data_IF_594402276862
#
_entry.id   IF_594402276862
#
_cell.length_a   1.000
_cell.length_b   1.000
_cell.length_c   1.000
_cell.angle_alpha   90.00
_cell.angle_beta   90.00
_cell.angle_gamma   90.00
#
_symmetry.space_group_name_H-M   'P 1'
#
loop_
_entity.id
_entity.type
_entity.pdbx_description
1 polymer ?
#
# COMPACT_ATOMS: atom_id res chain seq x y z
N UNK A 1 -38.39 7.43 -16.17
CA UNK A 1 -37.69 8.10 -16.01
C UNK A 1 -36.61 7.62 -14.61
N UNK A 2 -35.17 7.47 -15.43
CA UNK A 2 -34.69 6.15 -13.86
C UNK A 2 -33.29 8.06 -14.02
N UNK A 3 -33.39 8.69 -12.52
CA UNK A 3 -32.94 9.53 -12.05
C UNK A 3 -31.47 9.14 -11.80
N UNK A 4 -30.49 9.49 -12.70
CA UNK A 4 -28.86 9.79 -12.34
C UNK A 4 -28.99 10.26 -11.15
N UNK A 5 -28.94 9.35 -10.28
CA UNK A 5 -28.14 9.56 -8.78
C UNK A 5 -26.80 9.61 -9.25
N UNK A 6 -25.88 10.80 -9.36
CA UNK A 6 -24.22 10.95 -9.64
C UNK A 6 -23.93 10.55 -8.37
N UNK A 7 -23.02 9.30 -8.42
CA UNK A 7 -21.91 9.11 -7.95
C UNK A 7 -21.59 9.93 -7.00
N UNK A 8 -21.89 10.32 -5.63
CA UNK A 8 -21.01 11.55 -4.61
C UNK A 8 -20.85 10.99 -3.39
N UNK A 9 -19.90 9.94 -3.52
CA UNK A 9 -19.58 9.12 -2.69
C UNK A 9 -18.22 10.32 -2.02
N UNK A 10 -18.90 10.50 -0.60
CA UNK A 10 -17.77 11.47 0.00
C UNK A 10 -16.06 10.68 0.02
N UNK A 11 -16.13 9.35 0.33
CA UNK A 11 -14.97 8.75 0.39
C UNK A 11 -14.94 7.49 -0.66
N UNK A 12 -13.81 7.16 -1.64
CA UNK A 12 -13.95 5.90 -1.84
C UNK A 12 -12.78 4.61 -1.44
N UNK A 13 -12.53 3.38 -2.37
CA UNK A 13 -11.80 2.76 -1.74
C UNK A 13 -10.86 2.26 -3.08
N UNK A 14 -9.36 2.10 -3.28
CA UNK A 14 -9.10 1.63 -4.29
C UNK A 14 -8.66 0.49 -3.24
N UNK A 15 -9.15 -0.54 -3.87
CA UNK A 15 -8.25 -2.05 -3.36
C UNK A 15 -7.55 -2.97 -4.75
N UNK A 16 -6.35 -3.55 -4.69
CA UNK A 16 -5.78 -4.16 -5.33
C UNK A 16 -5.40 -5.87 -4.72
N UNK A 17 -6.26 -7.02 -5.47
CA UNK A 17 -6.46 -7.63 -4.61
C UNK A 17 -6.03 -9.16 -5.45
N UNK A 18 -4.87 -9.89 -4.78
CA UNK A 18 -4.52 -11.20 -5.23
C UNK A 18 -5.11 -12.30 -5.05
N UNK A 19 -4.56 -13.68 -4.56
CA UNK A 19 -5.07 -15.03 -4.47
C UNK A 19 -5.83 -15.04 -5.28
N UNK A 20 -5.99 -14.98 -6.63
CA UNK A 20 -6.69 -15.87 -7.41
C UNK A 20 -8.04 -14.91 -7.80
N UNK A 21 -7.85 -13.57 -7.16
CA UNK A 21 -9.14 -12.35 -7.52
C UNK A 21 -8.33 -11.54 -8.69
N UNK A 22 -7.10 -11.66 -8.74
CA UNK A 22 -6.26 -10.68 -9.46
C UNK A 22 -7.10 -9.45 -10.10
N UNK A 23 -7.79 -8.26 -9.45
CA UNK A 23 -8.76 -7.78 -9.92
C UNK A 23 -7.72 -6.13 -9.07
N UNK A 24 -7.91 -4.85 -9.62
CA UNK A 24 -8.25 -3.69 -9.26
C UNK A 24 -9.48 -3.14 -9.24
N UNK A 25 -10.14 -2.43 -8.11
CA UNK A 25 -11.31 -1.96 -8.10
C UNK A 25 -11.06 -0.64 -6.90
N UNK A 26 -11.96 0.36 -7.81
CA UNK A 26 -12.71 0.93 -7.04
C UNK A 26 -14.28 1.45 -6.56
N UNK A 27 -14.31 1.06 -5.22
CA UNK A 27 -15.39 0.91 -4.76
C UNK A 27 -15.86 2.40 -4.06
N UNK A 28 -17.54 2.79 -3.69
CA UNK A 28 -17.85 3.24 -2.86
C UNK A 28 -17.57 2.71 -0.82
N UNK A 29 -17.88 2.99 -0.03
CA UNK A 29 -17.27 2.49 1.23
C UNK A 29 -18.35 1.49 1.75
N UNK A 30 -19.74 1.07 0.98
CA UNK A 30 -20.33 0.10 0.94
C UNK A 30 -20.17 -1.25 -0.51
N UNK A 31 -18.89 -1.06 -0.59
CA UNK A 31 -18.49 -1.95 -1.33
C UNK A 31 -18.79 -2.03 -2.88
N UNK A 32 -19.66 -1.28 -3.27
CA UNK A 32 -20.37 -1.24 -4.27
C UNK A 32 -19.06 -0.75 -5.66
N UNK A 33 -18.58 -1.66 -6.35
CA UNK A 33 -17.70 -1.35 -7.34
C UNK A 33 -18.50 -0.23 -8.36
N UNK A 34 -17.54 0.54 -8.50
CA UNK A 34 -17.91 1.61 -9.41
C UNK A 34 -16.62 1.31 -10.74
N UNK A 35 -15.55 0.65 -10.98
CA UNK A 35 -14.78 0.71 -11.35
C UNK A 35 -13.94 -1.01 -11.68
N UNK A 36 -13.38 -1.40 -12.25
CA UNK A 36 -12.63 -2.51 -12.15
C UNK A 36 -11.78 -2.56 -13.09
N UNK A 37 -10.86 -4.05 -12.76
CA UNK A 37 -9.67 -3.83 -14.09
C UNK A 37 -8.95 -5.24 -13.85
N UNK A 38 -9.16 -6.04 -14.29
CA UNK A 38 -8.36 -7.59 -14.15
C UNK A 38 -7.38 -7.19 -14.66
N UNK A 39 -6.26 -8.14 -13.87
CA UNK A 39 -4.47 -8.20 -14.12
C UNK A 39 -4.49 -9.30 -14.26
N UNK A 40 -2.99 -9.16 -14.96
CA UNK A 40 -2.43 -10.52 -15.61
C UNK A 40 -2.51 -11.57 -14.59
N UNK A 41 -2.32 -11.23 -12.97
CA UNK A 41 -2.15 -12.46 -12.13
C UNK A 41 -0.87 -12.78 -12.20
N UNK A 42 0.14 -13.13 -10.59
CA UNK A 42 0.78 -13.55 -10.77
C UNK A 42 0.98 -15.15 -11.40
N UNK A 43 2.18 -15.06 -11.89
CA UNK A 43 2.51 -16.10 -12.78
C UNK A 43 3.32 -17.37 -12.19
N UNK A 44 3.45 -16.81 -10.72
CA UNK A 44 3.90 -18.46 -9.30
C UNK A 44 3.23 -17.34 -8.42
N UNK A 45 3.16 -18.44 -7.27
CA UNK A 45 2.44 -18.40 -6.00
C UNK A 45 1.88 -17.12 -5.64
N UNK A 46 2.19 -16.75 -4.61
CA UNK A 46 1.53 -15.54 -3.57
C UNK A 46 2.11 -14.36 -4.34
N UNK A 47 2.66 -14.54 -5.87
CA UNK A 47 3.10 -12.80 -6.31
C UNK A 47 1.15 -12.03 -6.31
N UNK A 48 1.31 -11.27 -5.47
CA UNK A 48 0.22 -10.35 -5.40
C UNK A 48 0.66 -9.17 -5.53
N UNK A 49 -0.58 -7.98 -5.67
CA UNK A 49 -0.39 -6.64 -5.68
C UNK A 49 0.31 -6.13 -4.09
N UNK A 50 1.53 -5.81 -4.22
CA UNK A 50 2.13 -5.48 -2.87
C UNK A 50 2.11 -4.07 -2.55
N UNK A 51 1.66 -3.32 -3.99
CA UNK A 51 1.72 -2.25 -3.45
C UNK A 51 0.59 -1.74 -5.02
N UNK A 52 0.04 -0.28 -4.42
CA UNK A 52 -0.91 0.29 -5.34
C UNK A 52 -1.50 1.72 -4.97
N UNK A 53 -1.15 2.79 -6.26
CA UNK A 53 -1.31 4.26 -6.21
C UNK A 53 -2.75 4.82 -7.24
N UNK A 54 -3.21 5.33 -6.61
CA UNK A 54 -3.87 6.27 -7.39
C UNK A 54 -3.00 7.55 -7.83
N UNK A 55 -2.86 7.82 -8.70
CA UNK A 55 -1.83 8.99 -9.47
C UNK A 55 -2.80 10.09 -9.61
N UNK A 56 -1.97 11.29 -9.44
CA UNK A 56 -2.24 12.60 -9.81
C UNK A 56 -3.50 13.20 -11.09
N UNK A 57 -2.73 12.56 -11.72
CA UNK A 57 -3.37 12.34 -13.61
C UNK A 57 -4.62 11.43 -13.42
N UNK A 58 -4.70 10.72 -12.40
CA UNK A 58 -5.81 10.11 -12.18
C UNK A 58 -5.44 8.81 -12.62
N UNK A 59 -4.32 8.03 -13.41
CA UNK A 59 -4.34 6.82 -13.72
C UNK A 59 -3.68 6.18 -12.30
N UNK A 60 -3.42 4.96 -12.35
CA UNK A 60 -3.70 3.58 -11.21
C UNK A 60 -2.11 3.10 -11.31
N UNK A 61 -1.28 3.15 -10.80
CA UNK A 61 -0.20 2.60 -10.40
C UNK A 61 0.24 1.33 -10.01
N UNK A 62 0.84 0.32 -10.69
CA UNK A 62 0.21 -1.26 -9.30
C UNK A 62 1.38 -1.79 -9.76
N UNK A 63 1.76 -3.60 -9.54
CA UNK A 63 2.33 -4.16 -9.81
C UNK A 63 1.37 -5.11 -11.07
N UNK A 64 1.59 -5.63 -11.73
CA UNK A 64 1.83 -7.17 -12.55
C UNK A 64 2.13 -7.42 -13.05
N UNK A 65 3.50 -7.90 -11.82
CA UNK A 65 4.40 -9.07 -11.61
C UNK A 65 5.60 -8.75 -10.31
N UNK A 66 5.91 -9.99 -10.25
CA UNK A 66 6.71 -9.96 -8.92
C UNK A 66 8.24 -8.91 -9.12
N UNK A 67 8.38 -8.51 -10.59
CA UNK A 67 9.45 -7.09 -10.94
C UNK A 67 8.78 -6.02 -11.61
N UNK A 68 7.74 -6.18 -12.21
CA UNK A 68 6.68 -5.25 -13.44
C UNK A 68 5.74 -4.31 -12.95
N UNK A 69 6.00 -3.37 -12.61
CA UNK A 69 5.16 -2.26 -12.27
C UNK A 69 3.95 -1.96 -14.08
N UNK A 70 3.01 -1.07 -13.71
CA UNK A 70 2.00 -0.96 -15.14
C UNK A 70 1.33 0.07 -14.34
N UNK A 71 1.18 1.76 -15.28
CA UNK A 71 0.96 2.61 -15.46
C UNK A 71 -0.69 2.41 -15.96
N UNK A 72 -1.96 2.35 -15.45
CA UNK A 72 -2.75 1.96 -16.36
C UNK A 72 -4.42 3.47 -16.41
N UNK A 73 -4.88 4.03 -17.33
CA UNK A 73 -5.75 4.66 -17.19
C UNK A 73 -6.93 3.97 -16.63
N UNK A 74 -7.84 4.89 -16.44
CA UNK A 74 -9.33 4.42 -15.93
C UNK A 74 -9.81 4.08 -17.21
N UNK A 75 -9.90 4.44 -18.35
CA UNK A 75 -9.81 3.39 -20.07
C UNK A 75 -9.70 2.15 -19.62
N UNK A 76 -8.67 1.92 -19.15
CA UNK A 76 -8.03 0.81 -19.22
C UNK A 76 -6.66 0.76 -19.79
N UNK A 77 -6.24 1.99 -20.52
CA UNK A 77 -5.13 1.59 -21.45
C UNK A 77 -3.73 1.71 -20.64
N UNK A 78 -2.80 1.04 -20.64
CA UNK A 78 -1.68 0.44 -20.43
C UNK A 78 -0.88 2.18 -20.90
N UNK A 79 -0.40 3.06 -20.43
CA UNK A 79 0.49 4.16 -20.73
C UNK A 79 2.12 4.52 -20.15
N UNK A 80 2.13 3.13 -19.15
CA UNK A 80 3.80 3.42 -19.06
C UNK A 80 4.10 1.72 -18.29
N UNK A 81 5.31 0.96 -18.21
CA UNK A 81 5.78 -0.14 -17.79
C UNK A 81 7.05 0.24 -17.40
N UNK A 82 7.52 -1.04 -16.81
CA UNK A 82 8.95 -0.87 -15.64
C UNK A 82 8.66 -2.28 -15.56
N UNK A 83 10.04 -3.51 -15.87
CA UNK A 83 10.38 -4.24 -15.54
C UNK A 83 11.30 -4.19 -14.39
N UNK A 84 11.63 -3.93 -13.58
CA UNK A 84 12.83 -4.07 -12.96
C UNK A 84 13.79 -5.37 -13.08
N UNK A 85 13.46 -6.68 -13.07
CA UNK A 85 14.06 -7.80 -13.44
C UNK A 85 14.95 -8.03 -14.94
N UNK A 86 14.23 -6.75 -16.07
CA UNK A 86 14.68 -7.26 -16.85
C UNK A 86 15.83 -5.80 -17.40
N UNK A 87 15.58 -4.51 -16.57
CA UNK A 87 16.56 -3.48 -16.70
C UNK A 87 17.40 -2.96 -15.97
N UNK A 88 18.29 -1.96 -15.67
CA UNK A 88 18.89 -1.80 -15.23
C UNK A 88 20.69 -2.66 -14.14
N UNK A 89 20.88 -3.59 -14.99
CA UNK A 89 21.82 -4.87 -14.69
C UNK A 89 21.41 -5.88 -13.60
N UNK A 90 19.90 -5.95 -14.03
CA UNK A 90 19.25 -7.02 -13.11
C UNK A 90 18.65 -8.09 -13.42
N UNK A 91 18.97 -8.24 -15.28
CA UNK A 91 18.52 -9.56 -15.79
C UNK A 91 19.17 -10.73 -15.31
N UNK A 92 18.58 -11.57 -15.13
CA UNK A 92 19.01 -13.38 -14.48
C UNK A 92 19.03 -13.12 -12.92
N UNK A 93 18.54 -11.82 -11.97
CA UNK A 93 18.99 -11.80 -10.82
C UNK A 93 17.41 -11.94 -10.60
N UNK A 94 17.28 -12.21 -9.01
CA UNK A 94 16.05 -12.12 -8.22
C UNK A 94 16.09 -11.00 -7.90
N UNK A 95 14.89 -9.59 -7.97
CA UNK A 95 14.82 -8.38 -8.37
C UNK A 95 13.36 -8.07 -6.59
N UNK A 96 12.62 -9.08 -6.95
CA UNK A 96 11.50 -9.21 -6.02
C UNK A 96 10.98 -7.41 -5.34
N UNK A 97 10.20 -6.62 -6.39
CA UNK A 97 9.47 -5.52 -6.11
C UNK A 97 8.52 -5.35 -5.43
N UNK A 98 8.34 -4.96 -4.05
CA UNK A 98 7.51 -4.75 -3.32
C UNK A 98 6.59 -3.90 -2.91
N UNK A 99 7.69 -2.42 -3.01
CA UNK A 99 6.87 -1.26 -2.89
C UNK A 99 7.59 -0.26 -4.02
N UNK A 100 6.86 0.63 -4.04
CA UNK A 100 7.37 1.94 -5.59
C UNK A 100 6.37 3.39 -5.16
N UNK A 101 6.67 4.40 -5.63
CA UNK A 101 6.28 5.67 -5.32
C UNK A 101 6.27 6.50 -6.67
N UNK A 102 5.06 6.94 -7.26
CA UNK A 102 5.11 8.17 -8.26
C UNK A 102 5.57 9.41 -7.67
N UNK A 103 6.66 9.85 -8.01
CA UNK A 103 7.24 11.23 -7.13
C UNK A 103 6.81 12.67 -7.55
N UNK A 104 6.45 13.72 -6.92
CA UNK A 104 5.89 14.95 -7.93
C UNK A 104 6.69 15.39 -9.27
N UNK A 105 8.08 14.67 -8.92
CA UNK A 105 8.88 15.46 -10.55
C UNK A 105 8.93 14.53 -11.77
N UNK A 106 7.79 13.22 -11.47
CA UNK A 106 7.37 12.73 -12.09
C UNK A 106 8.34 11.15 -12.39
N UNK A 107 9.26 11.14 -11.77
CA UNK A 107 10.13 9.83 -11.21
C UNK A 107 9.47 8.97 -10.59
N UNK A 108 9.62 7.12 -10.30
CA UNK A 108 9.13 6.36 -10.06
C UNK A 108 10.47 6.21 -8.50
N UNK A 109 9.68 5.83 -7.18
CA UNK A 109 10.74 5.25 -6.50
C UNK A 109 10.02 4.12 -6.59
N UNK A 110 11.53 2.70 -6.32
CA UNK A 110 11.25 1.32 -6.75
C UNK A 110 12.18 0.89 -5.18
N UNK A 111 11.98 0.11 -5.08
CA UNK A 111 12.44 -0.90 -3.61
C UNK A 111 12.77 -2.78 -4.45
N UNK A 112 13.58 -2.62 -4.66
CA UNK A 112 14.66 -3.46 -5.30
C UNK A 112 15.00 -4.71 -4.26
N UNK A 113 14.03 -5.03 -3.46
CA UNK A 113 14.46 -5.86 -2.37
C UNK A 113 15.17 -6.62 -2.54
N UNK A 114 15.39 -8.30 -3.90
CA UNK A 114 16.24 -9.37 -3.65
C UNK A 114 16.95 -8.40 -4.72
N UNK A 115 17.86 -7.37 -4.90
CA UNK A 115 18.92 -6.75 -5.27
C UNK A 115 19.73 -6.24 -3.79
N UNK A 116 18.75 -5.26 -3.04
CA UNK A 116 18.69 -4.56 -1.72
C UNK A 116 19.26 -3.67 -2.13
N UNK A 117 18.63 -2.84 -2.94
CA UNK A 117 18.66 -0.91 -3.36
C UNK A 117 17.82 -0.57 -3.30
N UNK A 118 17.40 0.62 -3.41
CA UNK A 118 15.88 1.51 -3.55
C UNK A 118 16.92 2.50 -4.47
N UNK A 119 15.76 2.25 -6.04
CA UNK A 119 16.36 3.24 -7.40
C UNK A 119 15.48 4.32 -7.48
N UNK A 120 15.29 5.42 -7.89
CA UNK A 120 14.22 6.55 -8.58
C UNK A 120 14.95 6.11 -10.57
N UNK A 121 13.33 5.90 -10.96
CA UNK A 121 13.99 5.98 -12.71
C UNK A 121 13.00 6.80 -13.26
N UNK A 122 13.50 8.16 -14.03
CA UNK A 122 12.45 9.02 -15.07
C UNK A 122 11.53 7.73 -16.19
N UNK A 123 10.79 8.15 -16.73
CA UNK A 123 9.73 7.82 -17.37
C UNK A 123 10.29 6.49 -18.77
N UNK A 124 11.28 6.96 -19.05
CA UNK A 124 12.51 6.12 -19.95
C UNK A 124 13.06 4.98 -19.47
N UNK A 125 13.19 4.31 -17.80
CA UNK A 125 13.40 4.01 -17.25
C UNK A 125 15.14 3.79 -16.76
N UNK A 126 15.83 4.91 -17.35
CA UNK A 126 16.98 5.47 -16.84
C UNK A 126 16.80 5.70 -14.98
N UNK A 127 17.64 5.01 -14.33
CA UNK A 127 18.46 5.43 -13.27
C UNK A 127 19.06 6.65 -12.66
N UNK A 128 17.98 7.59 -12.32
CA UNK A 128 18.11 8.58 -11.73
C UNK A 128 19.17 8.81 -10.34
N UNK A 129 18.72 8.17 -9.89
CA UNK A 129 19.12 8.45 -8.29
C UNK A 129 19.05 6.48 -7.04
N UNK A 130 20.13 6.51 -6.65
CA UNK A 130 19.90 5.31 -5.91
C UNK A 130 21.05 4.78 -4.57
N UNK A 131 20.80 4.24 -3.87
CA UNK A 131 20.98 4.03 -2.55
C UNK A 131 21.39 2.33 -2.51
N UNK A 132 22.01 1.83 -1.89
CA UNK A 132 22.40 0.62 -1.28
C UNK A 132 21.73 0.38 0.09
N UNK A 133 20.41 -0.61 0.35
CA UNK A 133 19.78 -0.92 1.81
C UNK A 133 21.17 -1.78 2.56
N UNK A 134 21.23 -1.51 3.72
CA UNK A 134 22.15 -2.34 4.63
C UNK A 134 21.65 -3.54 4.61
N UNK A 135 22.48 -4.92 4.35
CA UNK A 135 22.92 -5.95 3.90
C UNK A 135 22.70 -6.77 5.52
N UNK A 136 21.58 -6.67 6.19
CA UNK A 136 21.88 -7.32 7.42
C UNK A 136 20.24 -7.91 7.63
N UNK A 137 19.61 -8.16 6.29
CA UNK A 137 18.21 -8.55 6.75
C UNK A 137 17.60 -7.79 6.23
N UNK A 138 17.62 -6.24 6.30
CA UNK A 138 16.85 -5.38 5.97
C UNK A 138 16.66 -5.11 4.85
N UNK A 139 17.30 -5.66 3.73
CA UNK A 139 17.03 -5.60 2.16
C UNK A 139 15.81 -6.62 2.01
N UNK A 140 15.24 -7.25 2.99
CA UNK A 140 14.28 -8.37 2.98
C UNK A 140 13.15 -7.19 2.96
N UNK A 141 12.69 -6.69 2.61
CA UNK A 141 11.69 -5.30 2.17
C UNK A 141 10.09 -5.60 2.09
N UNK A 142 9.21 -5.09 2.87
CA UNK A 142 7.98 -5.23 2.08
C UNK A 142 6.67 -4.00 1.86
N UNK A 143 7.42 -2.79 2.37
CA UNK A 143 6.69 -1.58 2.26
C UNK A 143 7.59 -0.75 2.28
N UNK A 144 7.24 0.71 1.98
CA UNK A 144 8.25 1.91 1.61
C UNK A 144 6.89 3.03 1.61
N UNK A 145 7.36 3.74 2.35
CA UNK A 145 6.91 5.14 2.10
C UNK A 145 7.50 6.48 2.94
N UNK A 146 7.55 7.58 1.83
CA UNK A 146 8.09 8.91 2.02
C UNK A 146 7.68 9.47 3.17
N UNK A 147 8.89 9.91 4.69
CA UNK A 147 8.90 10.75 5.44
C UNK A 147 8.30 12.05 5.05
N UNK A 148 7.16 12.75 5.87
CA UNK A 148 7.32 14.21 5.42
C UNK A 148 8.38 15.45 4.94
N UNK A 149 9.89 14.62 5.86
CA UNK A 149 10.96 15.71 5.22
C UNK A 149 12.04 14.63 3.94
N UNK A 150 10.90 13.41 3.21
CA UNK A 150 11.31 13.27 2.43
C UNK A 150 12.58 12.17 2.02
N UNK A 151 12.58 11.09 3.41
CA UNK A 151 12.68 10.26 3.81
C UNK A 151 12.40 9.03 3.41
N UNK A 152 13.27 7.75 3.04
CA UNK A 152 12.39 6.39 2.61
C UNK A 152 12.00 5.72 4.26
N UNK A 153 10.78 5.87 4.36
CA UNK A 153 10.64 4.79 5.44
C UNK A 153 10.33 3.10 5.19
N UNK A 154 11.40 2.38 4.97
CA UNK A 154 11.32 0.56 4.57
C UNK A 154 11.01 0.15 5.69
N UNK A 155 10.32 -0.88 5.49
CA UNK A 155 9.25 -2.18 6.05
C UNK A 155 10.40 -3.19 5.73
N UNK A 156 11.33 -4.28 6.77
CA UNK A 156 11.51 -5.62 6.69
C UNK A 156 11.06 -6.49 7.23
N UNK A 157 10.66 -7.66 6.78
CA UNK A 157 9.82 -8.52 7.24
C UNK A 157 10.42 -9.24 8.09
N UNK A 158 12.02 -9.80 7.98
CA UNK A 158 12.61 -10.55 8.47
C UNK A 158 14.00 -10.07 8.25
N UNK A 159 14.92 -9.48 9.48
CA UNK A 159 14.36 -9.82 10.40
C UNK A 159 12.91 -8.37 10.64
N UNK A 160 12.48 -8.53 11.79
CA UNK A 160 11.15 -6.93 11.80
C UNK A 160 11.81 -6.13 11.87
N UNK A 161 11.93 -5.27 11.12
CA UNK A 161 12.27 -3.81 11.28
C UNK A 161 11.82 -2.87 10.46
N UNK A 162 11.69 -1.41 11.18
CA UNK A 162 11.17 -0.55 10.58
C UNK A 162 12.72 0.41 10.03
N UNK A 163 13.26 0.62 8.77
CA UNK A 163 14.41 1.86 8.94
C UNK A 163 13.96 3.34 8.12
N UNK A 164 14.42 4.09 8.31
CA UNK A 164 14.47 5.21 7.82
C UNK A 164 15.59 5.73 7.03
N UNK A 165 15.41 5.65 5.82
CA UNK A 165 16.79 6.21 5.28
C UNK A 165 16.93 7.28 4.07
N UNK A 166 17.49 7.98 4.64
CA UNK A 166 17.61 9.33 3.70
C UNK A 166 17.93 8.98 2.88
N UNK A 167 17.90 10.67 1.85
CA UNK A 167 18.02 10.46 0.49
C UNK A 167 19.85 9.98 -0.17
N UNK A 168 20.79 10.36 0.87
CA UNK A 168 22.37 9.58 0.75
C UNK A 168 22.32 8.12 1.19
N UNK A 169 21.44 7.18 1.61
CA UNK A 169 21.28 5.88 2.15
C UNK A 169 21.28 5.76 3.47
N UNK A 170 22.28 6.64 4.02
CA UNK A 170 22.22 6.45 5.28
C UNK A 170 20.79 6.63 6.27
N UNK A 171 21.27 5.53 8.03
CA UNK A 171 20.08 5.30 8.53
C UNK A 171 19.91 6.75 9.45
N UNK A 172 18.76 7.04 9.55
CA UNK A 172 18.77 8.31 10.36
C UNK A 172 17.84 7.85 11.89
N UNK A 173 16.93 6.58 11.30
CA UNK A 173 15.90 6.11 12.48
C UNK A 173 15.58 4.46 11.74
N UNK A 174 15.63 3.89 12.94
CA UNK A 174 15.13 2.57 13.17
C UNK A 174 14.41 2.13 14.29
N UNK A 175 13.66 1.14 13.69
CA UNK A 175 12.82 0.16 15.39
C UNK A 175 12.88 -1.31 14.91
N UNK A 176 13.30 -2.02 15.83
CA UNK A 176 13.05 -3.54 15.88
C UNK A 176 11.88 -3.78 16.75
N UNK A 177 11.02 -4.13 15.76
CA UNK A 177 9.79 -4.70 15.80
C UNK A 177 9.85 -6.20 16.73
N UNK A 178 10.47 -7.30 16.95
CA UNK A 178 10.79 -8.19 17.39
C UNK A 178 9.76 -8.86 16.84
N UNK A 179 8.74 -8.97 16.00
CA UNK A 179 8.17 -9.84 15.11
C UNK A 179 8.41 -9.61 13.79
N UNK A 180 7.67 -10.23 13.04
CA UNK A 180 8.08 -9.75 11.65
C UNK A 180 6.75 -8.08 11.22
N UNK A 181 7.47 -7.38 10.13
CA UNK A 181 7.03 -6.23 10.38
C UNK A 181 6.71 -6.07 8.84
N UNK A 182 4.99 -5.91 8.16
CA UNK A 182 4.65 -5.51 6.57
C UNK A 182 4.62 -4.19 6.75
N UNK A 183 4.42 -2.77 7.27
CA UNK A 183 4.05 -1.61 6.82
C UNK A 183 4.53 -0.63 8.17
N UNK A 184 4.88 0.56 7.28
CA UNK A 184 4.82 1.50 8.37
C UNK A 184 4.58 2.76 7.80
N UNK A 185 4.36 3.94 8.82
CA UNK A 185 4.09 5.01 7.77
C UNK A 185 4.15 6.41 9.27
N UNK A 186 5.16 7.42 8.85
CA UNK A 186 5.28 8.15 9.63
C UNK A 186 3.69 9.09 9.76
N UNK A 187 3.04 9.30 11.21
CA UNK A 187 2.50 10.14 11.80
C UNK A 187 2.66 11.76 11.43
N UNK A 188 1.03 12.22 11.20
CA UNK A 188 1.83 14.01 11.29
C UNK A 188 1.56 14.44 13.08
N UNK A 189 1.94 13.31 13.82
CA UNK A 189 2.71 14.16 14.85
C UNK A 189 3.77 13.48 15.20
N UNK A 190 4.67 12.94 14.46
CA UNK A 190 5.91 12.48 14.12
C UNK A 190 6.49 10.88 15.17
N UNK A 191 4.94 10.27 15.31
CA UNK A 191 5.17 9.33 15.98
C UNK A 191 5.00 7.93 14.58
N UNK A 192 5.62 7.07 14.79
CA UNK A 192 5.41 6.08 13.81
C UNK A 192 4.15 4.85 13.50
N UNK A 193 3.79 4.91 12.88
CA UNK A 193 2.52 3.26 12.87
C UNK A 193 2.67 2.50 11.91
N UNK A 194 2.74 1.32 12.97
CA UNK A 194 3.78 -0.31 12.25
C UNK A 194 3.07 -1.04 12.11
N UNK A 195 2.12 -1.78 11.05
CA UNK A 195 1.59 -2.78 11.31
C UNK A 195 2.75 -4.34 11.37
N UNK A 196 2.66 -5.09 11.81
CA UNK A 196 3.56 -6.07 12.16
C UNK A 196 3.43 -7.77 11.26
N UNK A 197 2.75 -7.62 10.69
CA UNK A 197 2.57 -8.70 9.65
C UNK A 197 1.55 -9.75 10.21
N UNK A 198 2.41 -11.23 10.57
CA UNK A 198 1.88 -12.10 11.22
C UNK A 198 2.16 -11.96 12.94
N UNK A 199 2.64 -10.95 13.20
CA UNK A 199 2.43 -10.56 15.34
C UNK A 199 1.49 -10.08 15.40
N UNK A 200 0.29 -10.17 14.24
CA UNK A 200 -1.13 -9.58 14.34
C UNK A 200 -1.24 -8.53 15.20
N UNK A 201 -0.83 -7.18 15.18
CA UNK A 201 -0.71 -6.27 15.77
C UNK A 201 -0.16 -5.05 15.12
N UNK A 202 -1.07 -3.55 15.46
CA UNK A 202 0.03 -2.40 15.00
C UNK A 202 -0.11 -1.39 16.21
N UNK A 203 0.64 -1.17 15.91
CA UNK A 203 2.36 -0.29 17.45
C UNK A 203 2.06 1.21 17.08
N UNK A 204 1.78 2.45 18.08
CA UNK A 204 2.59 3.12 17.44
C UNK A 204 3.69 4.12 18.59
N UNK A 205 4.84 4.10 17.78
CA UNK A 205 6.28 3.93 18.26
C UNK A 205 6.45 5.61 18.14
N UNK A 206 6.86 6.31 19.13
CA UNK A 206 7.23 7.81 19.23
C UNK A 206 8.61 7.60 18.14
N UNK A 207 9.51 8.97 18.21
CA UNK A 207 10.66 9.00 17.56
C UNK A 207 11.53 8.67 18.96
N UNK A 208 11.54 8.69 20.01
CA UNK A 208 12.83 7.91 20.94
C UNK A 208 12.57 6.61 21.66
N UNK A 209 11.48 5.98 20.50
CA UNK A 209 11.11 4.45 20.24
C UNK A 209 10.40 3.86 21.13
N UNK A 210 9.47 4.49 21.97
CA UNK A 210 8.55 3.57 23.01
C UNK A 210 7.24 3.74 22.35
N UNK A 211 6.25 2.40 22.87
CA UNK A 211 5.60 1.91 22.69
C UNK A 211 4.49 3.08 23.15
N UNK A 212 3.19 3.69 22.45
CA UNK A 212 2.48 4.54 23.27
C UNK A 212 1.07 4.37 23.07
N UNK A 213 0.77 3.47 21.62
CA UNK A 213 -0.71 2.71 21.80
C UNK A 213 -0.29 1.40 20.66
N UNK A 214 -1.49 0.54 21.17
CA UNK A 214 -1.58 -1.11 21.04
C UNK A 214 -2.40 -1.26 20.24
N UNK A 215 -3.19 -2.34 19.45
CA UNK A 215 -3.81 -3.34 19.18
C UNK A 215 -3.14 -4.75 18.77
N UNK A 216 -3.13 -5.64 19.51
CA UNK A 216 -2.81 -7.13 19.39
C UNK A 216 -3.96 -8.13 19.24
N UNK A 217 -3.76 -9.13 18.32
CA UNK A 217 -4.69 -10.33 18.47
C UNK A 217 -6.03 -10.25 17.86
N UNK A 218 -6.98 -9.05 18.56
CA UNK A 218 -7.91 -8.77 18.57
C UNK A 218 -8.47 -7.21 18.53
N UNK A 219 -8.97 -6.38 17.74
CA UNK A 219 -9.70 -5.39 18.35
C UNK A 219 -11.01 -5.18 19.55
N UNK A 220 -9.63 -4.30 20.78
CA UNK A 220 -10.86 -4.20 21.86
C UNK A 220 -12.04 -3.82 21.94
N UNK A 221 -13.22 -4.71 22.69
CA UNK A 221 -14.36 -4.24 22.24
C UNK A 221 -15.34 -4.33 21.46
N UNK A 222 -14.47 -5.47 20.36
CA UNK A 222 -15.18 -5.69 19.23
C UNK A 222 -15.04 -7.39 18.67
N UNK A 223 -15.50 -7.76 17.41
CA UNK A 223 -15.43 -8.99 17.34
C UNK A 223 -14.34 -8.80 16.21
N UNK A 224 -13.46 -8.12 15.67
CA UNK A 224 -12.45 -8.37 14.95
C UNK A 224 -11.30 -9.02 15.39
N UNK A 225 -10.96 -10.00 14.53
CA UNK A 225 -9.84 -10.59 14.63
C UNK A 225 -8.22 -10.20 13.88
N UNK A 226 -6.98 -10.11 14.21
CA UNK A 226 -6.61 -9.94 13.56
C UNK A 226 -5.51 -11.00 12.81
N UNK A 227 -5.66 -10.81 11.62
CA UNK A 227 -4.83 -11.74 10.87
C UNK A 227 -3.28 -10.99 10.47
N UNK A 228 -3.33 -10.98 9.22
CA UNK A 228 -1.25 -10.41 8.48
C UNK A 228 -1.94 -8.84 8.56
N UNK A 229 -1.31 -7.94 9.68
CA UNK A 229 -1.31 -7.06 9.27
C UNK A 229 -0.81 -5.84 8.36
N UNK A 230 -1.40 -5.48 7.69
CA UNK A 230 -0.31 -4.89 5.77
C UNK A 230 -0.43 -3.49 6.02
N UNK A 231 -1.06 -3.35 4.76
CA UNK A 231 -1.39 -1.13 5.18
C UNK A 231 -1.60 -0.58 5.98
N UNK A 232 -1.54 0.81 5.88
CA UNK A 232 -1.73 1.68 7.20
C UNK A 232 -2.09 2.69 6.36
N UNK A 233 -3.02 3.76 6.69
CA UNK A 233 -3.06 4.96 6.55
C UNK A 233 -3.46 6.16 7.53
N UNK A 234 -3.15 7.37 7.88
CA UNK A 234 -4.07 8.24 8.54
C UNK A 234 -5.09 9.13 8.21
N UNK A 235 -5.67 9.22 8.50
CA UNK A 235 -6.86 10.34 7.73
C UNK A 235 -6.60 11.51 8.46
N UNK A 236 -7.86 12.25 7.73
CA UNK A 236 -7.86 13.65 8.19
C UNK A 236 -7.91 14.02 9.39
N UNK A 237 -9.15 13.12 9.88
CA UNK A 237 -9.75 13.48 11.23
C UNK A 237 -9.10 12.92 12.19
N UNK A 238 -7.20 12.27 12.17
CA UNK A 238 -6.61 11.46 12.92
C UNK A 238 -6.99 9.93 13.18
N UNK A 239 -7.99 9.09 12.81
CA UNK A 239 -7.81 8.06 12.81
C UNK A 239 -7.16 7.37 11.80
N UNK A 240 -7.01 6.25 12.18
CA UNK A 240 -6.17 4.72 11.09
C UNK A 240 -6.99 4.26 10.69
N UNK A 241 -6.73 4.05 8.94
CA UNK A 241 -7.12 2.80 8.16
C UNK A 241 -5.96 1.39 8.51
N UNK A 242 -6.49 0.41 8.75
CA UNK A 242 -5.79 -0.62 8.94
C UNK A 242 -6.01 -1.91 7.87
N UNK A 243 -4.92 -2.58 7.37
CA UNK A 243 -5.37 -3.42 6.37
C UNK A 243 -5.29 -4.95 6.85
N UNK A 244 -6.22 -5.80 7.23
CA UNK A 244 -6.25 -6.69 7.81
C UNK A 244 -6.54 -7.97 7.00
N UNK A 245 -5.19 -8.29 6.36
CA UNK A 245 -4.96 -9.60 5.13
C UNK A 245 -4.89 -10.50 5.73
N UNK A 246 -5.79 -11.68 5.52
CA UNK A 246 -5.02 -13.66 5.98
C UNK A 246 -6.03 -12.68 7.32
N UNK A 247 -7.45 -12.35 7.29
CA UNK A 247 -8.55 -12.28 8.80
C UNK A 247 -9.39 -13.29 7.97
N UNK A 248 -9.52 -14.45 7.44
CA UNK A 248 -10.65 -15.26 7.18
C UNK A 248 -12.39 -14.18 6.70
N UNK A 249 -12.85 -15.04 6.81
CA UNK A 249 -14.45 -14.57 5.51
C UNK A 249 -15.04 -13.81 7.01
N UNK A 250 -14.97 -14.15 7.65
CA UNK A 250 -15.73 -13.28 8.86
C UNK A 250 -15.34 -12.26 9.76
N UNK A 251 -14.17 -11.36 9.05
CA UNK A 251 -13.58 -10.49 9.41
C UNK A 251 -13.03 -9.38 8.01
N UNK A 252 -13.07 -8.09 8.62
CA UNK A 252 -13.31 -7.14 8.04
C UNK A 252 -11.74 -7.13 7.23
N UNK A 253 -11.50 -6.94 5.53
CA UNK A 253 -10.45 -7.17 5.43
C UNK A 253 -9.49 -5.05 5.93
N UNK A 254 -10.23 -4.30 5.80
CA UNK A 254 -9.78 -3.18 6.14
C UNK A 254 -10.93 -2.14 6.88
N UNK A 255 -10.30 -1.75 7.99
CA UNK A 255 -11.29 -1.30 8.91
C UNK A 255 -10.76 0.30 10.01
N UNK A 256 -11.34 1.07 9.91
CA UNK A 256 -11.12 2.65 10.35
C UNK A 256 -11.30 2.74 11.86
N UNK A 257 -9.94 2.68 13.01
CA UNK A 257 -10.22 2.88 14.23
C UNK A 257 -9.39 4.13 14.91
N UNK A 258 -9.97 4.36 15.39
CA UNK A 258 -8.92 5.57 16.88
C UNK A 258 -8.08 4.84 17.84
N UNK A 259 -7.54 6.21 18.30
CA UNK A 259 -6.79 5.94 18.96
C UNK A 259 -7.28 5.30 20.77
N UNK A 260 -8.84 5.52 20.83
CA UNK A 260 -9.51 4.61 21.78
C UNK A 260 -10.16 3.62 21.85
N UNK A 261 -9.32 2.92 20.38
CA UNK A 261 -10.04 1.71 19.95
C UNK A 261 -11.75 1.21 19.21
N UNK A 262 -11.98 2.75 19.01
CA UNK A 262 -13.48 2.63 18.80
C UNK A 262 -13.18 2.43 16.68
N UNK A 263 -14.36 1.68 16.63
CA UNK A 263 -14.37 1.36 15.17
C UNK A 263 -14.88 2.05 14.88
N UNK A 264 -14.81 2.70 13.66
CA UNK A 264 -15.87 3.56 12.89
C UNK A 264 -16.61 3.22 11.24
N UNK A 265 -15.89 2.59 10.90
CA UNK A 265 -15.54 1.45 9.38
C UNK A 265 -15.19 0.40 9.44
N UNK A 266 -16.05 -0.33 8.45
CA UNK A 266 -15.43 -1.61 8.14
C UNK A 266 -15.36 -2.24 6.81
N UNK A 267 -14.46 -2.61 5.95
CA UNK A 267 -14.63 -3.27 4.89
C UNK A 267 -14.99 -4.60 4.73
N UNK A 268 -15.75 -4.81 4.42
CA UNK A 268 -15.85 -6.78 4.32
C UNK A 268 -16.37 -6.84 2.96
N UNK A 269 -15.80 -7.39 1.73
CA UNK A 269 -15.97 -7.27 0.81
C UNK A 269 -15.22 -8.83 0.25
N UNK A 270 -15.68 -9.85 1.03
CA UNK A 270 -15.26 -11.18 0.37
C UNK A 270 -14.93 -11.66 -1.16
N UNK A 271 -16.51 -11.29 -1.20
CA UNK A 271 -16.43 -11.87 -2.49
C UNK A 271 -15.68 -10.87 -3.44
N UNK A 272 -15.34 -10.00 -3.66
CA UNK A 272 -14.90 -8.94 -4.03
C UNK A 272 -13.48 -9.53 -4.25
N UNK A 273 -12.53 -9.44 -3.15
CA UNK A 273 -11.09 -9.55 -2.44
C UNK A 273 -10.59 -10.62 -2.05
N UNK A 274 -11.32 -11.20 -1.56
CA UNK A 274 -10.61 -12.61 -0.63
C UNK A 274 -9.71 -12.40 0.54
N UNK A 275 -9.28 -13.36 0.87
CA UNK A 275 -8.54 -13.10 1.74
C UNK A 275 -7.07 -12.83 1.79
N UNK A 276 -6.61 -12.12 0.17
CA UNK A 276 -5.60 -11.61 -0.26
C UNK A 276 -5.20 -10.08 -0.05
N UNK A 277 -6.21 -9.20 0.71
CA UNK A 277 -5.80 -8.10 0.22
C UNK A 277 -4.77 -7.29 1.17
N UNK A 278 -3.56 -7.18 0.86
CA UNK A 278 -2.82 -6.59 1.26
C UNK A 278 -2.37 -5.10 1.34
N UNK A 279 -3.09 -4.55 -0.01
CA UNK A 279 -2.72 -3.17 -0.18
C UNK A 279 -4.05 -2.29 -0.83
N UNK A 280 -4.37 -1.34 -0.29
CA UNK A 280 -5.26 -0.70 -0.99
C UNK A 280 -5.12 0.46 -0.88
N UNK A 281 -5.95 1.90 -1.22
CA UNK A 281 -5.91 3.37 -0.30
C UNK A 281 -7.67 3.89 -0.36
N UNK A 282 -7.58 4.45 0.71
CA UNK A 282 -8.69 5.16 0.90
C UNK A 282 -8.79 6.75 0.39
N UNK A 283 -9.88 7.03 -0.28
CA UNK A 283 -9.40 8.33 -0.89
C UNK A 283 -11.10 9.33 -0.51
N UNK A 284 -10.52 10.54 0.39
CA UNK A 284 -11.66 11.30 1.04
C UNK A 284 -11.39 12.62 0.14
N UNK A 285 -12.27 13.78 0.42
CA UNK A 285 -12.66 15.01 0.13
C UNK A 285 -11.87 15.34 -1.31
N UNK A 286 -11.16 15.93 -1.48
CA UNK A 286 -10.88 16.47 -3.00
C UNK A 286 -10.48 15.20 -3.91
N UNK A 287 -9.46 14.57 -3.58
CA UNK A 287 -9.10 13.23 -4.56
C UNK A 287 -10.42 12.40 -4.71
N UNK A 288 -11.35 11.92 -3.70
CA UNK A 288 -12.58 11.65 -4.17
C UNK A 288 -13.56 11.83 -4.71
N UNK A 289 -13.50 13.21 -4.81
CA UNK A 289 -14.58 14.49 -5.71
C UNK A 289 -13.92 14.12 -6.85
N UNK A 290 -12.54 14.21 -7.19
CA UNK A 290 -12.01 14.35 -8.35
C UNK A 290 -11.91 12.76 -9.06
N UNK A 291 -12.02 11.87 -8.27
CA UNK A 291 -11.90 10.58 -9.33
C UNK A 291 -13.18 10.17 -9.50
N UNK A 292 -14.40 10.76 -8.72
CA UNK A 292 -15.58 10.79 -8.91
C UNK A 292 -16.45 11.10 -10.39
N UNK A 293 -15.33 12.40 -10.40
CA UNK A 293 -16.33 13.22 -11.83
C UNK A 293 -15.36 11.74 -12.97
N UNK A 294 -14.35 11.97 -12.83
CA UNK A 294 -13.78 11.36 -13.64
C UNK A 294 -14.57 9.83 -14.28
N UNK A 295 -14.95 9.08 -13.31
CA UNK A 295 -15.72 7.60 -12.97
C UNK A 295 -16.58 7.54 -14.48
N UNK A 296 -17.71 9.28 -13.73
CA UNK A 296 -19.04 9.29 -14.31
C UNK A 296 -18.93 9.94 -15.77
N UNK A 297 -17.44 10.42 -16.26
CA UNK A 297 -17.29 10.61 -17.85
C UNK A 297 -16.79 9.77 -18.32
N UNK A 298 -16.48 8.01 -17.89
CA UNK A 298 -15.92 7.55 -18.33
C UNK A 298 -17.44 6.08 -18.78
N UNK A 299 -18.30 6.23 -17.45
CA UNK A 299 -19.59 5.86 -18.24
C UNK A 299 -20.89 6.26 -19.17
N UNK A 300 -20.59 7.57 -19.70
CA UNK A 300 -21.16 8.40 -20.58
C UNK A 300 -20.41 8.33 -22.10
N UNK A 301 -19.49 7.30 -22.13
CA UNK A 301 -19.01 7.33 -23.59
C UNK A 301 -18.71 5.82 -23.47
#
# INVERSE_FOLDING_TARGET
MFSLQGINAERLVLVSASYGKNILAITDTAGKVLWSHKTGGPQRGHAGHHDVHLLDNGNILYHDSWTKLTEVTLGKKVVWTYDSGKMNGNDGKRVDVHAFARLKNGNTSIVESGVGRIIEVNKKGDIIHQFSMKKDGRQNTRWSRFTPEGNYLVTSENPGVVTEYNRKGEIVWDYLVKTRCYGAIRLKNGNTLIATGSGKSVIEVTPDKKVVWVIKEKVPGTQIQLGWMTALQEMKNGNFIIGNCHAGENNPQIFEINRKNQVSWEFDEWDLVGDGLAVWQVLEGREAKRLNRKLAKIKNN
#
